data_IF_444775407064
#
_entry.id   IF_444775407064
#
_cell.length_a   1.000
_cell.length_b   1.000
_cell.length_c   1.000
_cell.angle_alpha   90.00
_cell.angle_beta   90.00
_cell.angle_gamma   90.00
#
_symmetry.space_group_name_H-M   'P 1'
#
loop_
_entity.id
_entity.type
_entity.pdbx_description
1 polymer ?
#
# COMPACT_ATOMS: atom_id res chain seq x y z
N UNK A 1 14.88 -3.32 11.67
CA UNK A 1 13.58 -2.15 12.38
C UNK A 1 13.51 -3.06 13.64
N UNK A 2 13.53 -2.34 14.45
CA UNK A 2 13.71 -2.77 15.61
C UNK A 2 12.45 -2.57 16.85
N UNK A 3 12.23 -3.86 17.83
CA UNK A 3 10.76 -3.64 18.54
C UNK A 3 10.28 -2.07 19.24
N UNK A 4 11.95 -1.79 19.56
CA UNK A 4 11.89 -0.30 20.53
C UNK A 4 11.54 1.19 19.50
N UNK A 5 11.27 0.49 18.01
CA UNK A 5 11.00 1.86 17.20
C UNK A 5 9.46 1.70 17.03
N UNK A 6 8.64 0.44 17.67
CA UNK A 6 7.92 0.64 17.26
C UNK A 6 6.50 0.74 18.39
N UNK A 7 5.11 0.41 18.54
CA UNK A 7 4.53 0.99 19.80
C UNK A 7 2.96 0.04 19.08
N UNK A 8 2.33 -0.08 20.41
CA UNK A 8 1.15 -0.13 19.98
C UNK A 8 0.05 1.02 19.94
N UNK A 9 -0.57 0.84 18.94
CA UNK A 9 -1.97 1.99 18.75
C UNK A 9 -3.03 1.41 18.94
N UNK A 10 -3.79 1.89 19.74
CA UNK A 10 -5.34 0.79 19.60
C UNK A 10 -5.22 -0.83 19.66
N UNK A 11 -4.39 -1.26 19.69
CA UNK A 11 -4.31 -2.66 19.28
C UNK A 11 -3.59 -2.88 17.74
N UNK A 12 -2.97 -2.02 17.25
CA UNK A 12 -2.09 -1.66 15.86
C UNK A 12 -0.83 -1.67 16.55
N UNK A 13 0.00 -2.98 15.83
CA UNK A 13 2.06 -2.51 15.97
C UNK A 13 2.52 -1.54 15.00
N UNK A 14 2.64 -0.52 15.38
CA UNK A 14 2.92 0.47 14.57
C UNK A 14 4.13 1.07 14.98
N UNK A 15 4.97 1.55 13.61
CA UNK A 15 6.37 2.51 13.95
C UNK A 15 6.14 3.72 14.04
N UNK A 16 7.02 3.89 15.23
CA UNK A 16 7.40 5.39 15.50
C UNK A 16 6.97 6.68 14.82
N UNK A 17 7.72 6.71 13.43
CA UNK A 17 8.02 7.17 12.27
C UNK A 17 6.18 7.98 12.14
N UNK A 18 5.12 6.77 12.02
CA UNK A 18 3.75 7.42 12.15
C UNK A 18 3.39 8.32 13.18
N UNK A 19 2.85 9.46 13.07
CA UNK A 19 2.00 10.36 13.88
C UNK A 19 0.78 9.60 14.83
N UNK A 20 1.26 9.56 15.87
CA UNK A 20 -0.09 8.29 16.83
C UNK A 20 -1.13 9.01 16.98
N UNK A 21 -1.55 10.77 17.05
CA UNK A 21 -2.97 11.13 16.16
C UNK A 21 -3.15 11.53 15.24
N UNK A 22 -2.54 10.87 14.13
CA UNK A 22 -2.86 10.21 12.41
C UNK A 22 -3.39 9.05 12.84
N UNK A 23 -2.89 8.32 13.15
CA UNK A 23 -3.34 6.85 12.96
C UNK A 23 -4.32 6.68 13.76
N UNK A 24 -4.23 7.24 14.90
CA UNK A 24 -5.93 7.14 15.93
C UNK A 24 -7.01 7.86 14.94
N UNK A 25 -6.35 8.99 14.42
CA UNK A 25 -7.78 9.92 13.50
C UNK A 25 -8.21 8.86 12.00
N UNK A 26 -7.69 8.20 11.69
CA UNK A 26 -7.58 7.11 10.27
C UNK A 26 -8.11 6.23 11.08
N UNK A 27 -8.00 5.37 11.92
CA UNK A 27 -8.99 4.28 12.76
C UNK A 27 -10.29 4.89 12.63
N UNK A 28 -11.09 6.20 12.81
CA UNK A 28 -12.08 6.97 13.55
C UNK A 28 -12.61 7.37 12.08
N UNK A 29 -11.72 7.09 11.09
CA UNK A 29 -12.16 7.71 9.42
C UNK A 29 -13.88 6.79 8.99
N UNK A 30 -14.91 7.72 8.79
CA UNK A 30 -15.94 7.44 8.08
C UNK A 30 -16.23 7.24 6.83
N UNK A 31 -15.74 6.32 5.70
CA UNK A 31 -15.78 6.67 4.50
C UNK A 31 -17.57 7.11 4.06
N UNK A 32 -17.72 8.19 3.23
CA UNK A 32 -18.80 8.85 2.22
C UNK A 32 -19.22 7.93 1.54
N UNK A 33 -20.41 7.95 1.07
CA UNK A 33 -20.67 7.56 0.16
C UNK A 33 -19.91 7.94 -1.37
N UNK A 34 -19.85 6.84 -1.83
CA UNK A 34 -18.89 6.75 -3.03
C UNK A 34 -17.06 7.30 -2.92
N UNK A 35 -16.83 6.97 -1.59
CA UNK A 35 -15.05 7.11 -1.54
C UNK A 35 -14.96 5.85 -1.46
N UNK A 36 -13.18 5.76 -2.37
CA UNK A 36 -12.69 5.07 -2.63
C UNK A 36 -11.89 4.48 -2.23
N UNK A 37 -11.59 3.45 -1.65
CA UNK A 37 -10.45 2.89 -0.59
C UNK A 37 -9.26 1.78 -0.92
N UNK A 38 -8.44 2.24 -1.21
CA UNK A 38 -7.02 1.21 -1.81
C UNK A 38 -6.76 0.62 -0.39
N UNK A 39 -6.49 -0.36 -0.06
CA UNK A 39 -6.52 -1.06 1.24
C UNK A 39 -5.29 -2.53 0.95
N UNK A 40 -3.95 -2.85 1.57
CA UNK A 40 -3.66 -3.45 1.40
C UNK A 40 -2.65 -3.98 2.19
N UNK A 41 -2.00 -4.75 2.70
CA UNK A 41 -0.59 -4.92 3.19
C UNK A 41 0.47 -4.12 3.09
N UNK A 42 1.19 -3.90 3.83
CA UNK A 42 2.35 -3.08 3.20
C UNK A 42 2.92 -4.02 2.27
N UNK A 43 3.02 -3.36 1.00
CA UNK A 43 4.41 -3.93 0.01
C UNK A 43 3.50 -4.68 -0.73
N UNK A 44 2.41 -4.83 -0.76
CA UNK A 44 1.20 -5.67 -1.78
C UNK A 44 1.35 -5.13 -2.90
N UNK A 45 1.87 -3.11 -3.41
CA UNK A 45 1.52 -3.09 -4.92
C UNK A 45 0.74 -1.80 -4.86
N UNK A 46 0.44 -1.09 -3.42
CA UNK A 46 -0.48 -0.01 -3.10
C UNK A 46 -0.14 1.43 -3.74
N UNK A 47 1.67 1.84 -4.10
CA UNK A 47 1.57 2.79 -4.98
C UNK A 47 0.99 2.51 -6.56
N UNK A 48 1.30 1.62 -6.89
CA UNK A 48 0.86 1.22 -8.07
C UNK A 48 -0.75 0.88 -8.52
N UNK A 49 -1.35 0.23 -7.59
CA UNK A 49 -3.06 0.28 -7.64
C UNK A 49 -3.36 1.61 -7.59
N UNK A 50 -2.89 2.92 -6.39
CA UNK A 50 -3.53 3.54 -6.12
C UNK A 50 -3.57 4.69 -7.68
N UNK A 51 -2.15 4.64 -7.85
CA UNK A 51 -2.00 5.13 -9.17
C UNK A 51 -2.64 4.78 -10.28
N UNK A 52 -3.16 3.43 -10.63
CA UNK A 52 -4.42 3.27 -11.43
C UNK A 52 -5.13 3.90 -11.72
N UNK A 53 -5.92 4.05 -10.37
CA UNK A 53 -7.01 4.29 -10.14
C UNK A 53 -7.46 5.83 -9.72
N UNK A 54 -5.85 6.58 -9.76
CA UNK A 54 -5.97 8.48 -10.20
C UNK A 54 -5.91 8.57 -12.01
N UNK A 55 -5.26 7.25 -12.43
CA UNK A 55 -5.33 7.63 -13.77
C UNK A 55 -6.46 7.27 -14.68
N UNK A 56 -7.23 6.30 -13.99
CA UNK A 56 -8.43 6.13 -14.31
C UNK A 56 -9.41 7.22 -14.45
N UNK A 57 -10.12 7.91 -13.10
CA UNK A 57 -10.63 9.22 -12.58
C UNK A 57 -10.14 9.77 -13.42
N UNK A 58 -8.86 10.26 -13.52
CA UNK A 58 -8.18 11.39 -14.20
C UNK A 58 -8.13 11.44 -15.59
N UNK A 59 -8.85 10.47 -16.18
CA UNK A 59 -8.89 10.06 -17.69
C UNK A 59 -6.93 10.11 -18.26
N UNK A 60 -6.25 9.44 -17.38
CA UNK A 60 -4.71 9.62 -17.93
C UNK A 60 -3.94 11.02 -17.96
N UNK A 61 -4.97 11.99 -16.87
CA UNK A 61 -4.27 13.25 -16.69
C UNK A 61 -3.15 13.45 -15.80
N UNK A 62 -2.03 14.18 -15.80
CA UNK A 62 -1.01 13.79 -15.04
C UNK A 62 -1.08 14.91 -13.83
N UNK A 63 -0.83 14.51 -12.71
CA UNK A 63 -0.42 15.41 -11.67
C UNK A 63 0.71 16.34 -11.76
N UNK A 64 0.89 17.37 -11.53
CA UNK A 64 1.85 18.20 -11.45
C UNK A 64 3.30 17.58 -10.79
N UNK A 65 2.63 17.05 -9.87
CA UNK A 65 3.90 16.61 -9.40
C UNK A 65 3.28 15.12 -8.19
N UNK A 66 4.33 14.89 -7.22
CA UNK A 66 3.86 13.72 -6.14
C UNK A 66 3.33 14.50 -5.20
N UNK A 67 3.52 15.59 -4.80
CA UNK A 67 2.98 16.48 -3.56
C UNK A 67 1.12 16.72 -3.96
N UNK A 68 0.84 16.85 -5.21
CA UNK A 68 -0.14 17.45 -5.70
C UNK A 68 -0.44 15.91 -5.49
N UNK A 69 -0.68 15.11 -6.38
CA UNK A 69 -0.83 13.70 -6.09
C UNK A 69 -1.26 13.26 -5.36
N UNK A 70 -0.33 13.32 -4.16
CA UNK A 70 -0.31 13.09 -2.76
C UNK A 70 -1.70 13.53 -1.71
N UNK A 71 -1.98 15.17 -2.56
CA UNK A 71 -3.23 15.96 -1.64
C UNK A 71 -4.45 14.93 -2.56
N UNK A 72 -4.36 14.74 -3.56
CA UNK A 72 -5.58 14.12 -3.85
C UNK A 72 -5.83 12.47 -3.78
N UNK A 73 -4.83 11.80 -3.18
CA UNK A 73 -5.06 10.42 -3.09
C UNK A 73 -4.07 10.20 -1.96
N UNK A 74 -4.34 10.42 -0.67
CA UNK A 74 -3.88 10.63 0.58
C UNK A 74 -3.76 9.30 1.01
N UNK A 75 -2.50 9.62 1.57
CA UNK A 75 -2.85 8.36 3.10
C UNK A 75 -2.65 8.65 4.62
N UNK A 76 -3.89 8.02 4.43
CA UNK A 76 -4.40 8.74 5.86
C UNK A 76 -3.70 8.28 7.33
N UNK A 77 -3.03 6.62 7.31
CA UNK A 77 -2.23 6.33 8.22
C UNK A 77 -1.35 7.33 8.64
N UNK A 78 -0.61 8.19 7.83
CA UNK A 78 0.35 9.16 7.71
C UNK A 78 0.00 10.72 8.46
N UNK A 79 -1.45 10.88 7.24
CA UNK A 79 -1.74 12.23 7.04
C UNK A 79 -3.08 12.49 7.97
N UNK A 80 -3.48 11.54 8.31
CA UNK A 80 -4.61 11.38 9.43
C UNK A 80 -5.92 11.77 8.35
N UNK A 81 -7.12 11.39 9.11
CA UNK A 81 -8.45 11.54 8.76
C UNK A 81 -8.73 12.88 7.84
N UNK A 82 -8.57 13.94 8.24
CA UNK A 82 -8.76 15.23 7.57
C UNK A 82 -8.44 15.14 6.54
N UNK A 83 -7.14 14.81 6.04
CA UNK A 83 -6.63 14.76 4.56
C UNK A 83 -7.65 13.86 3.77
N UNK A 84 -8.20 12.86 3.89
CA UNK A 84 -9.38 12.24 3.42
C UNK A 84 -10.70 13.30 3.47
N UNK A 85 -10.95 13.97 3.56
CA UNK A 85 -11.82 15.44 4.13
C UNK A 85 -11.56 16.37 3.43
N UNK A 86 -10.47 16.67 2.43
CA UNK A 86 -10.11 17.55 2.07
C UNK A 86 -10.78 17.76 0.56
N UNK A 87 -10.91 18.91 0.70
CA UNK A 87 -12.04 19.09 -1.30
C UNK A 87 -11.00 18.78 -2.45
N UNK A 88 -9.73 19.16 -2.10
CA UNK A 88 -8.80 18.99 -3.11
C UNK A 88 -8.63 17.04 -3.72
N UNK A 89 -9.33 16.75 -2.63
CA UNK A 89 -9.60 14.90 -2.36
C UNK A 89 -10.02 14.41 -3.40
N UNK A 90 -9.91 13.60 -5.20
CA UNK A 90 -10.90 13.49 -6.26
C UNK A 90 -10.39 11.95 -5.87
N UNK A 91 -9.29 11.29 -5.84
CA UNK A 91 -8.92 10.08 -6.19
C UNK A 91 -9.03 8.89 -4.94
N UNK A 92 -8.65 8.00 -5.07
CA UNK A 92 -8.76 7.00 -3.81
C UNK A 92 -7.94 7.00 -2.63
N UNK A 93 -8.42 7.31 -1.44
CA UNK A 93 -7.91 6.89 -0.57
C UNK A 93 -7.03 5.81 -0.01
N UNK A 94 -5.50 6.02 0.68
CA UNK A 94 -4.91 4.48 0.69
C UNK A 94 -4.86 4.43 2.22
N UNK A 95 -4.78 3.28 2.82
CA UNK A 95 -4.54 2.36 4.28
C UNK A 95 -4.13 1.30 4.36
N UNK A 96 -3.40 0.80 5.15
CA UNK A 96 -2.31 -0.37 5.48
C UNK A 96 -3.12 -0.66 6.46
N UNK A 97 -4.23 -0.44 7.43
CA UNK A 97 -4.94 -0.59 8.52
C UNK A 97 -5.60 -1.95 8.49
N UNK A 98 -5.33 -2.81 9.23
CA UNK A 98 -5.90 -4.06 9.13
C UNK A 98 -7.84 -3.85 9.73
N UNK A 99 -8.30 -5.01 9.14
CA UNK A 99 -9.88 -4.39 9.16
C UNK A 99 -10.85 -4.62 10.71
N UNK A 100 -9.88 -4.82 11.71
CA UNK A 100 -10.38 -4.47 13.14
C UNK A 100 -10.43 -3.20 13.57
N UNK A 101 -9.14 -2.58 13.00
CA UNK A 101 -8.95 -0.97 13.56
C UNK A 101 -9.53 -0.03 12.25
N UNK A 102 -9.82 -0.58 11.03
CA UNK A 102 -10.31 0.59 10.11
C UNK A 102 -11.57 -0.69 9.52
N UNK A 103 -12.89 -0.27 10.30
CA UNK A 103 -13.72 -1.07 9.72
C UNK A 103 -14.74 -0.59 8.79
N UNK A 104 -14.54 -1.25 7.37
CA UNK A 104 -15.66 -0.79 5.96
C UNK A 104 -17.03 -0.67 6.16
N UNK A 105 -17.48 0.05 5.38
CA UNK A 105 -19.35 0.27 5.62
C UNK A 105 -19.60 0.21 3.88
N UNK A 106 -20.74 0.04 4.04
CA UNK A 106 -21.35 -1.08 2.74
C UNK A 106 -21.13 0.73 1.28
N UNK A 107 -21.06 1.61 2.12
CA UNK A 107 -21.53 2.97 0.63
C UNK A 107 -20.20 3.20 0.19
N UNK A 108 -19.22 2.58 0.64
CA UNK A 108 -17.59 2.76 0.27
C UNK A 108 -17.56 1.80 -1.06
N UNK A 109 -16.18 1.97 -1.51
CA UNK A 109 -15.74 1.00 -2.64
C UNK A 109 -14.34 1.10 -1.86
N UNK A 110 -13.90 -0.48 -1.83
CA UNK A 110 -12.77 -1.28 -1.26
C UNK A 110 -12.15 -2.01 -2.36
N UNK A 111 -10.57 -1.33 -2.78
CA UNK A 111 -9.72 -1.94 -3.42
C UNK A 111 -8.80 -2.94 -2.89
N UNK A 112 -8.72 -3.93 -2.47
CA UNK A 112 -7.80 -4.90 -1.50
C UNK A 112 -6.95 -5.48 -2.71
N UNK A 113 -5.41 -5.57 -2.36
CA UNK A 113 -4.53 -5.72 -3.06
C UNK A 113 -3.41 -7.02 -2.37
N UNK A 114 -3.65 -8.41 -2.84
CA UNK A 114 -3.01 -9.23 -2.27
C UNK A 114 -1.55 -9.60 -2.79
N UNK A 115 -0.75 -9.88 -2.33
CA UNK A 115 0.71 -10.46 -2.85
C UNK A 115 1.06 -11.63 -2.14
N UNK A 116 1.97 -12.52 -3.15
CA UNK A 116 2.46 -13.88 -2.57
C UNK A 116 3.23 -13.36 -0.87
N UNK A 117 3.14 -13.98 0.11
CA UNK A 117 3.99 -13.38 1.49
C UNK A 117 5.43 -13.76 1.13
N UNK A 118 5.99 -14.53 0.39
CA UNK A 118 7.53 -14.76 0.14
C UNK A 118 7.82 -13.10 -0.49
N UNK A 119 7.48 -12.94 -1.67
CA UNK A 119 7.76 -11.80 -2.30
C UNK A 119 7.16 -10.58 -1.87
N UNK A 120 6.14 -10.67 -0.98
CA UNK A 120 5.85 -9.88 0.28
C UNK A 120 7.16 -9.27 1.17
N UNK A 121 7.57 -10.70 1.49
CA UNK A 121 8.82 -10.30 2.87
C UNK A 121 9.76 -9.86 2.34
N UNK A 122 10.57 -10.08 1.09
CA UNK A 122 11.68 -9.50 0.64
C UNK A 122 11.04 -7.78 0.67
N UNK A 123 10.09 -7.73 -0.15
CA UNK A 123 9.47 -6.40 -0.60
C UNK A 123 10.04 -5.63 0.78
N UNK A 124 9.20 -6.00 2.05
CA UNK A 124 9.33 -5.20 3.06
C UNK A 124 10.48 -5.56 4.07
N UNK A 125 11.45 -5.92 3.63
CA UNK A 125 12.70 -5.99 3.98
C UNK A 125 13.48 -5.15 3.85
N UNK A 126 13.52 -4.47 2.16
CA UNK A 126 13.78 -3.58 1.87
C UNK A 126 13.47 -1.99 2.20
N UNK A 127 12.57 -2.00 2.22
CA UNK A 127 11.31 -0.87 2.99
C UNK A 127 12.06 -0.91 4.02
N UNK A 128 12.45 -1.90 4.99
CA UNK A 128 12.08 -1.78 6.45
C UNK A 128 13.31 -0.97 6.38
N UNK A 129 14.66 -1.03 6.13
CA UNK A 129 15.84 -0.57 6.11
C UNK A 129 16.11 0.71 5.99
N UNK A 130 15.42 1.48 5.08
CA UNK A 130 15.04 2.39 5.16
C UNK A 130 14.24 3.68 6.42
N UNK A 131 13.63 2.25 7.46
CA UNK A 131 13.26 2.65 8.36
C UNK A 131 14.18 2.46 9.53
N UNK A 132 15.12 1.81 9.28
CA UNK A 132 16.05 1.03 10.40
C UNK A 132 17.28 2.11 10.70
N UNK A 133 17.55 2.99 11.83
CA UNK A 133 18.81 3.34 12.31
C UNK A 133 20.29 2.57 11.95
N UNK A 134 21.00 3.87 11.57
CA UNK A 134 22.33 3.11 11.41
C UNK A 134 23.29 2.90 12.73
N UNK A 135 22.76 2.96 14.04
CA UNK A 135 22.82 2.12 15.17
C UNK A 135 22.59 0.52 15.08
N UNK A 136 21.51 0.04 14.90
CA UNK A 136 20.82 -0.85 14.69
C UNK A 136 22.01 -1.51 13.51
N UNK A 137 22.61 -2.54 14.14
CA UNK A 137 23.97 -3.54 13.18
C UNK A 137 23.25 -4.51 12.52
N UNK A 138 22.77 -5.77 13.33
CA UNK A 138 21.88 -6.41 12.23
C UNK A 138 20.71 -6.24 11.75
N UNK A 139 20.78 -5.80 10.67
CA UNK A 139 20.00 -5.77 9.08
C UNK A 139 20.10 -6.63 8.08
N UNK A 140 19.83 -8.03 8.72
CA UNK A 140 20.02 -9.01 8.23
C UNK A 140 18.72 -9.67 7.51
N UNK A 141 18.38 -10.37 6.07
CA UNK A 141 17.05 -10.78 5.87
C UNK A 141 16.43 -11.65 6.97
N UNK A 142 17.47 -12.53 8.06
CA UNK A 142 17.25 -13.57 8.07
C UNK A 142 16.45 -12.58 9.38
N UNK A 143 17.14 -12.07 9.98
CA UNK A 143 16.65 -11.02 11.40
C UNK A 143 14.76 -10.61 11.29
N UNK A 144 14.89 -9.98 10.20
CA UNK A 144 13.75 -9.22 9.62
C UNK A 144 12.72 -10.39 9.06
N UNK A 145 12.63 -11.63 8.72
CA UNK A 145 11.99 -13.09 8.59
C UNK A 145 11.64 -13.09 9.86
N UNK A 146 12.24 -13.08 10.85
CA UNK A 146 11.79 -13.57 12.43
C UNK A 146 10.57 -12.94 12.93
N UNK A 147 10.92 -11.74 12.91
CA UNK A 147 10.32 -10.39 12.98
C UNK A 147 8.93 -11.18 12.20
N UNK A 148 9.08 -10.67 10.84
CA UNK A 148 7.37 -11.05 9.73
C UNK A 148 7.09 -11.66 10.05
N UNK A 149 7.47 -13.15 10.60
CA UNK A 149 6.65 -14.05 11.15
C UNK A 149 6.22 -14.36 12.60
N UNK A 150 6.74 -13.33 13.37
CA UNK A 150 6.47 -12.96 14.65
C UNK A 150 5.63 -12.31 14.74
N UNK A 151 4.99 -11.64 13.39
CA UNK A 151 3.76 -10.44 12.87
C UNK A 151 4.40 -8.99 14.29
N UNK A 152 5.56 -9.02 14.24
CA UNK A 152 6.69 -7.88 14.87
C UNK A 152 6.91 -6.88 13.77
N UNK A 153 6.56 -6.63 12.55
CA UNK A 153 6.98 -5.36 11.53
C UNK A 153 5.42 -4.64 11.52
N UNK A 154 5.46 -3.26 11.17
CA UNK A 154 4.13 -2.23 10.75
C UNK A 154 2.83 -3.41 10.38
N UNK A 155 1.81 -2.38 10.92
CA UNK A 155 0.75 -3.44 10.94
C UNK A 155 0.53 -4.75 11.19
N UNK A 156 1.28 -5.40 11.81
CA UNK A 156 1.42 -6.75 12.22
C UNK A 156 1.33 -8.06 11.51
N UNK A 157 0.52 -9.06 11.98
CA UNK A 157 0.76 -10.30 11.08
C UNK A 157 0.27 -9.93 9.54
N UNK A 158 0.99 -10.55 8.55
CA UNK A 158 0.71 -10.43 7.08
C UNK A 158 -0.88 -10.91 7.43
N UNK A 159 -0.92 -12.41 7.61
CA UNK A 159 -2.48 -13.42 7.72
C UNK A 159 -3.46 -12.70 8.24
N UNK A 160 -3.32 -12.33 9.34
CA UNK A 160 -4.30 -11.58 10.43
C UNK A 160 -5.15 -10.23 9.51
N UNK A 161 -4.22 -9.38 8.63
CA UNK A 161 -4.31 -8.53 8.04
C UNK A 161 -5.47 -8.91 6.69
N UNK A 162 -5.08 -10.30 5.88
CA UNK A 162 -5.13 -10.44 4.69
C UNK A 162 -6.51 -11.62 5.05
N UNK A 163 -6.25 -12.54 5.65
CA UNK A 163 -7.77 -13.15 5.84
C UNK A 163 -8.66 -12.91 5.46
N UNK A 164 -9.33 -11.69 6.69
CA UNK A 164 -10.37 -11.09 7.04
C UNK A 164 -11.31 -10.33 5.36
N UNK A 165 -9.70 -9.77 4.93
CA UNK A 165 -10.38 -9.36 3.17
C UNK A 165 -10.56 -10.63 2.43
N UNK A 166 -9.62 -11.22 2.73
CA UNK A 166 -10.32 -12.33 1.72
C UNK A 166 -11.50 -13.04 2.19
N UNK A 167 -12.23 -12.57 2.90
CA UNK A 167 -13.55 -13.87 3.65
C UNK A 167 -14.38 -12.55 3.15
N UNK A 168 -14.08 -11.04 2.72
CA UNK A 168 -14.99 -10.18 2.07
C UNK A 168 -14.60 -9.94 0.53
N UNK A 169 -14.11 -10.78 0.16
CA UNK A 169 -13.31 -10.99 -1.58
C UNK A 169 -15.43 -11.16 -2.69
N UNK A 170 -15.97 -11.37 -1.68
CA UNK A 170 -17.42 -11.49 -2.68
C UNK A 170 -18.41 -10.26 -2.54
N UNK A 171 -17.95 -9.80 -1.64
CA UNK A 171 -19.01 -8.18 -1.24
C UNK A 171 -18.83 -7.69 -2.28
N UNK A 172 -19.91 -7.15 -2.75
CA UNK A 172 -20.61 -6.46 -4.10
C UNK A 172 -19.46 -4.99 -3.44
N UNK A 173 -19.45 -4.38 -2.98
CA UNK A 173 -18.12 -3.23 -2.92
C UNK A 173 -16.89 -3.40 -2.43
N UNK A 174 -16.24 -4.82 -2.42
CA UNK A 174 -15.06 -5.02 -2.61
C UNK A 174 -14.47 -5.82 -3.56
N UNK A 175 -13.60 -4.92 -4.66
CA UNK A 175 -12.66 -5.56 -5.51
C UNK A 175 -11.31 -6.12 -4.67
N UNK A 176 -11.53 -7.80 -4.91
CA UNK A 176 -10.26 -8.38 -4.51
C UNK A 176 -9.08 -8.97 -5.68
N UNK A 177 -8.26 -7.97 -5.36
CA UNK A 177 -7.16 -8.60 -6.58
C UNK A 177 -5.54 -9.11 -6.34
N UNK A 178 -5.14 -9.64 -6.85
CA UNK A 178 -3.61 -9.71 -6.68
C UNK A 178 -2.61 -9.09 -7.50
N UNK A 179 -0.93 -8.61 -6.93
CA UNK A 179 -0.12 -8.03 -7.66
C UNK A 179 0.38 -8.73 -8.39
N UNK A 180 0.46 -10.27 -8.29
CA UNK A 180 0.48 -11.11 -9.43
C UNK A 180 -0.40 -11.26 -10.68
N UNK A 181 -1.18 -10.92 -10.72
CA UNK A 181 -2.24 -11.29 -11.81
C UNK A 181 -2.17 -9.73 -12.41
N UNK A 182 -1.81 -8.16 -11.95
CA UNK A 182 -1.54 -7.13 -12.36
C UNK A 182 -0.12 -7.26 -13.01
N UNK A 183 1.11 -8.16 -12.66
CA UNK A 183 1.85 -8.51 -13.03
C UNK A 183 1.65 -9.05 -14.44
N UNK A 184 1.05 -10.21 -14.53
CA UNK A 184 0.92 -11.27 -15.45
C UNK A 184 0.13 -10.20 -16.63
N UNK A 185 -1.15 -9.68 -16.75
CA UNK A 185 -1.69 -8.58 -17.19
C UNK A 185 -2.78 -7.62 -16.79
N UNK A 186 -1.46 -6.63 -16.92
CA UNK A 186 -2.19 -5.14 -16.35
C UNK A 186 -3.25 -4.80 -17.10
N UNK A 187 -3.50 -4.85 -18.66
CA UNK A 187 -4.36 -4.38 -19.00
C UNK A 187 -5.53 -4.85 -18.77
N UNK A 188 -6.30 -5.94 -18.62
CA UNK A 188 -7.03 -7.05 -17.66
C UNK A 188 -7.63 -5.79 -15.92
N UNK A 189 -6.14 -5.82 -15.78
CA UNK A 189 -6.69 -5.43 -14.33
C UNK A 189 -7.20 -3.93 -14.18
N UNK A 190 -6.56 -3.42 -15.41
CA UNK A 190 -7.12 -1.84 -14.98
C UNK A 190 -8.40 -2.39 -15.54
N UNK A 191 -8.82 -2.76 -16.56
CA UNK A 191 -10.44 -2.64 -16.92
C UNK A 191 -11.45 -3.30 -15.92
N UNK A 192 -10.68 -4.38 -15.60
CA UNK A 192 -11.47 -4.53 -13.61
C UNK A 192 -11.58 -3.80 -13.15
N UNK A 193 -10.67 -2.57 -12.74
CA UNK A 193 -10.73 -1.81 -12.08
C UNK A 193 -11.87 -0.55 -12.38
N UNK A 194 -11.68 -0.56 -14.08
CA UNK A 194 -12.46 0.56 -14.21
C UNK A 194 -13.56 0.49 -13.86
N UNK A 195 -14.09 -0.70 -14.32
CA UNK A 195 -15.50 -1.58 -14.13
C UNK A 195 -16.14 -1.29 -13.09
N UNK A 196 -14.95 -1.78 -11.80
CA UNK A 196 -15.72 -2.04 -10.39
C UNK A 196 -15.77 -0.23 -9.92
N UNK A 197 -14.85 1.00 -10.26
CA UNK A 197 -14.87 2.33 -9.97
C UNK A 197 -16.08 3.01 -10.25
N UNK A 198 -16.73 2.14 -11.69
CA UNK A 198 -18.19 2.56 -12.23
C UNK A 198 -18.35 2.38 -13.70
N UNK A 199 -19.56 2.40 -14.49
CA UNK A 199 -19.82 1.61 -15.60
C UNK A 199 -18.90 3.53 -16.44
N UNK A 200 -19.27 4.11 -16.40
CA UNK A 200 -18.70 5.05 -17.21
C UNK A 200 -17.34 5.24 -17.08
N UNK A 201 -16.07 4.66 -15.86
CA UNK A 201 -14.93 4.20 -16.28
C UNK A 201 -14.72 3.25 -16.99
N UNK A 202 -15.41 2.09 -16.73
CA UNK A 202 -15.14 0.74 -17.49
C UNK A 202 -15.73 1.05 -19.43
N UNK A 203 -16.68 2.00 -19.75
CA UNK A 203 -16.91 2.33 -20.74
C UNK A 203 -16.15 2.89 -21.86
N UNK A 204 -15.44 4.11 -20.77
CA UNK A 204 -14.41 4.89 -21.48
C UNK A 204 -13.02 4.19 -21.71
N UNK A 205 -12.72 3.51 -20.86
CA UNK A 205 -11.70 2.71 -21.32
C UNK A 205 -11.89 1.23 -22.08
N UNK A 206 -13.46 0.74 -22.54
CA UNK A 206 -13.43 -0.09 -23.59
C UNK A 206 -13.80 0.32 -25.36
N UNK A 207 -14.07 2.14 -25.11
CA UNK A 207 -14.12 2.59 -26.29
C UNK A 207 -12.87 3.16 -27.01
N UNK A 208 -12.10 3.25 -25.71
CA UNK A 208 -11.01 4.15 -26.22
C UNK A 208 -9.34 3.54 -26.13
N UNK A 209 -8.86 2.94 -26.76
CA UNK A 209 -7.58 2.43 -26.70
C UNK A 209 -6.72 2.59 -26.43
N UNK A 210 -6.50 4.41 -27.03
CA UNK A 210 -5.40 5.15 -27.02
C UNK A 210 -5.61 6.08 -25.32
N UNK A 211 -6.49 6.09 -24.81
CA UNK A 211 -6.77 6.42 -23.12
C UNK A 211 -6.44 5.37 -22.32
N UNK A 212 -6.65 3.65 -22.53
CA UNK A 212 -6.01 2.72 -22.45
C UNK A 212 -4.59 2.46 -22.25
N UNK A 213 -3.48 2.62 -23.56
CA UNK A 213 -2.59 2.92 -23.58
C UNK A 213 -1.84 3.73 -22.91
N UNK A 214 -2.01 4.90 -22.82
CA UNK A 214 -1.86 6.32 -22.44
C UNK A 214 -2.00 5.75 -20.77
N UNK A 215 -2.33 5.34 -19.94
CA UNK A 215 -2.71 4.79 -18.41
C UNK A 215 -2.00 3.83 -18.26
N UNK A 216 -2.04 2.16 -19.16
CA UNK A 216 -0.84 1.57 -19.03
C UNK A 216 0.87 2.05 -19.48
N UNK A 217 1.09 2.95 -20.01
CA UNK A 217 2.73 3.82 -20.29
C UNK A 217 2.68 4.49 -18.51
N UNK A 218 2.05 5.35 -18.19
CA UNK A 218 1.96 5.79 -17.04
C UNK A 218 1.96 5.25 -15.67
N UNK A 219 1.61 3.90 -16.00
CA UNK A 219 1.82 2.86 -14.97
C UNK A 219 2.66 2.00 -14.96
N UNK A 220 3.79 2.28 -15.99
CA UNK A 220 4.57 1.30 -16.27
C UNK A 220 5.84 1.40 -14.92
N UNK A 221 6.75 0.56 -14.88
CA UNK A 221 7.27 0.73 -13.93
C UNK A 221 8.97 1.41 -13.71
N UNK A 222 8.99 1.70 -15.01
CA UNK A 222 9.95 2.52 -15.73
C UNK A 222 9.12 4.09 -14.83
N UNK A 223 8.12 4.35 -15.75
CA UNK A 223 7.32 5.74 -15.66
C UNK A 223 7.23 6.31 -14.09
N UNK A 224 6.47 4.66 -13.30
CA UNK A 224 6.60 5.03 -11.75
C UNK A 224 7.82 5.27 -10.89
N UNK A 225 9.00 4.46 -11.38
CA UNK A 225 10.53 4.38 -11.17
C UNK A 225 10.63 6.40 -11.03
N UNK A 226 10.30 6.78 -12.31
CA UNK A 226 10.52 7.80 -12.40
C UNK A 226 9.99 9.18 -11.28
N UNK A 227 8.17 8.80 -11.33
CA UNK A 227 7.62 9.78 -10.78
C UNK A 227 7.94 9.34 -9.13
N UNK A 228 7.63 8.34 -8.95
CA UNK A 228 7.86 8.09 -7.22
C UNK A 228 9.37 7.88 -6.57
N UNK A 229 10.30 8.85 -7.91
CA UNK A 229 11.87 8.81 -7.07
C UNK A 229 12.19 9.87 -5.86
N UNK A 230 11.57 11.16 -5.40
CA UNK A 230 11.41 11.90 -4.21
C UNK A 230 11.73 10.77 -3.08
N UNK A 231 12.34 11.06 -2.47
CA UNK A 231 12.37 10.54 -0.50
C UNK A 231 11.54 11.62 0.16
N UNK A 232 11.34 10.77 0.93
CA UNK A 232 10.33 11.26 2.34
C UNK A 232 10.54 13.04 2.34
N UNK A 233 11.55 13.38 2.53
CA UNK A 233 11.58 14.70 2.74
C UNK A 233 10.80 15.61 1.61
N UNK A 234 11.48 15.27 0.72
CA UNK A 234 11.59 15.82 -0.74
C UNK A 234 9.88 16.21 -0.91
N UNK A 235 9.17 14.67 -0.97
CA UNK A 235 7.75 14.26 -1.34
C UNK A 235 7.07 15.38 0.06
N UNK A 236 7.45 15.44 1.34
CA UNK A 236 6.67 16.60 2.47
C UNK A 236 7.27 17.49 1.80
N UNK A 237 8.19 18.33 1.45
CA UNK A 237 8.10 19.61 1.16
C UNK A 237 7.14 19.78 0.02
N UNK A 238 7.05 19.13 -0.84
CA UNK A 238 6.21 19.03 -2.52
C UNK A 238 4.91 19.08 -1.63
N UNK A 239 4.51 18.07 -0.94
CA UNK A 239 3.23 18.49 -0.21
C UNK A 239 2.80 19.82 0.45
N UNK A 240 3.82 20.03 1.37
CA UNK A 240 3.28 21.52 1.77
C UNK A 240 3.16 22.49 0.87
N UNK A 241 4.14 22.37 -0.44
CA UNK A 241 4.09 23.49 -1.37
C UNK A 241 2.83 23.28 -2.21
N UNK A 242 2.24 22.33 -2.50
CA UNK A 242 1.04 22.13 -3.95
C UNK A 242 -0.23 22.50 -2.37
N UNK A 243 -0.28 22.19 -1.06
CA UNK A 243 -1.42 22.41 -0.24
C UNK A 243 -1.31 24.02 0.27
N UNK A 244 -0.06 24.69 0.06
CA UNK A 244 0.15 26.32 -0.10
C UNK A 244 -1.03 27.10 -0.85
N UNK A 245 -0.76 26.61 -2.17
CA UNK A 245 -1.91 27.02 -3.11
C UNK A 245 -3.20 26.65 -3.24
N UNK A 246 -3.73 26.37 -2.09
CA UNK A 246 -5.24 25.70 -1.85
C UNK A 246 -5.56 26.52 -0.32
N UNK A 247 -6.36 27.66 -0.25
CA UNK A 247 -6.61 28.40 0.82
C UNK A 247 -8.15 27.56 1.48
N UNK A 248 -8.00 26.29 0.94
CA UNK A 248 -8.97 25.31 2.04
C UNK A 248 -8.45 24.20 2.90
N UNK A 249 -6.78 24.02 2.62
CA UNK A 249 -6.45 22.80 3.42
C UNK A 249 -5.34 23.18 4.28
N UNK A 250 -6.43 22.30 5.10
CA UNK A 250 -5.31 22.32 6.56
C UNK A 250 -3.86 21.85 6.51
N UNK A 251 -3.00 23.20 6.97
CA UNK A 251 -1.37 22.74 6.83
C UNK A 251 -1.15 21.84 8.26
N UNK A 252 -1.62 21.82 9.39
CA UNK A 252 -1.67 21.75 10.61
C UNK A 252 -0.96 19.68 10.34
N UNK A 253 -1.92 19.07 10.07
CA UNK A 253 -0.99 17.44 9.96
C UNK A 253 0.57 17.74 8.98
N UNK A 254 0.71 18.51 8.17
CA UNK A 254 1.79 18.15 7.48
C UNK A 254 3.06 18.83 7.69
N UNK A 255 3.17 20.03 8.87
CA UNK A 255 4.32 20.54 9.84
C UNK A 255 4.71 19.37 11.06
N UNK A 256 3.99 18.68 11.55
CA UNK A 256 3.86 17.40 12.26
C UNK A 256 4.81 16.07 12.27
N UNK A 257 5.17 16.09 10.35
CA UNK A 257 5.68 15.22 9.96
C UNK A 257 6.90 15.26 10.82
N UNK A 258 7.30 14.37 11.59
CA UNK A 258 8.75 14.52 12.32
C UNK A 258 10.17 14.28 11.51
N UNK A 259 10.68 15.49 12.19
CA UNK A 259 11.81 15.60 11.72
C UNK A 259 13.22 14.20 11.72
N UNK A 260 13.43 14.38 10.55
CA UNK A 260 14.26 13.55 10.17
C UNK A 260 15.14 12.52 11.07
N UNK A 261 15.02 11.51 11.67
CA UNK A 261 15.50 10.41 12.97
C UNK A 261 16.83 10.08 12.38
N UNK A 262 17.73 9.91 12.83
CA UNK A 262 19.28 9.41 12.79
C UNK A 262 19.62 9.05 11.64
N UNK A 263 20.84 9.11 11.30
CA UNK A 263 21.32 8.33 9.61
C UNK A 263 20.38 6.89 9.82
N UNK A 264 19.53 7.00 9.02
CA UNK A 264 19.12 5.24 8.85
C UNK A 264 19.81 4.37 7.51
N UNK A 265 19.82 3.15 7.46
CA UNK A 265 20.37 2.53 6.00
C UNK A 265 19.40 2.55 5.21
N UNK A 266 20.35 2.24 4.10
CA UNK A 266 20.07 2.74 2.48
C UNK A 266 18.65 1.87 2.27
N UNK A 267 17.32 2.62 1.62
CA UNK A 267 16.28 1.37 1.84
C UNK A 267 16.17 1.31 0.20
N UNK A 268 15.07 0.77 -0.35
CA UNK A 268 15.20 0.92 -1.81
C UNK A 268 13.89 2.00 -2.52
N UNK A 269 13.95 2.44 -1.66
CA UNK A 269 12.73 3.33 -2.02
C UNK A 269 11.61 2.68 -2.31
N UNK A 270 10.42 3.85 -3.09
CA UNK A 270 9.15 3.18 -3.35
C UNK A 270 9.11 2.03 -4.20
N UNK A 271 9.66 2.63 -5.41
CA UNK A 271 9.62 1.34 -6.59
C UNK A 271 11.11 0.32 -6.73
N UNK A 272 11.26 -0.94 -6.24
CA UNK A 272 13.01 -1.27 -6.18
C UNK A 272 12.56 -2.46 -7.90
N UNK A 273 11.98 -3.62 -7.64
CA UNK A 273 12.17 -4.16 -9.03
C UNK A 273 11.34 -4.51 -10.05
N UNK A 274 9.63 -4.79 -9.19
CA UNK A 274 8.65 -4.60 -9.33
C UNK A 274 8.32 -6.28 -10.12
N UNK A 275 8.97 -6.98 -9.93
CA UNK A 275 8.46 -8.57 -10.17
C UNK A 275 7.81 -9.54 -9.06
N UNK A 276 7.60 -10.76 -9.69
CA UNK A 276 7.24 -11.76 -9.49
C UNK A 276 8.06 -13.12 -8.95
N UNK A 277 8.62 -13.47 -7.48
CA UNK A 277 9.26 -14.46 -7.56
C UNK A 277 10.97 -14.15 -7.07
N UNK A 278 11.21 -13.06 -6.67
CA UNK A 278 12.26 -12.50 -5.83
C UNK A 278 12.93 -13.14 -5.26
N UNK A 279 11.67 -13.72 -4.15
CA UNK A 279 12.18 -14.36 -2.95
C UNK A 279 13.14 -15.73 -3.04
N UNK A 280 12.97 -15.95 -4.32
CA UNK A 280 14.27 -17.11 -4.57
C UNK A 280 15.68 -16.60 -4.47
N UNK A 281 15.80 -15.56 -4.17
CA UNK A 281 16.89 -15.02 -4.40
C UNK A 281 17.47 -14.25 -2.86
N UNK A 282 16.54 -15.04 -1.90
CA UNK A 282 16.58 -14.43 -0.47
C UNK A 282 16.52 -15.50 0.38
N UNK A 283 15.80 -16.59 0.45
CA UNK A 283 15.16 -17.63 1.59
C UNK A 283 16.08 -18.62 1.08
N UNK A 284 16.59 -19.20 2.39
CA UNK A 284 17.25 -20.58 2.92
C UNK A 284 16.22 -21.62 2.84
N UNK A 285 16.59 -23.01 2.44
CA UNK A 285 15.53 -23.57 2.48
C UNK A 285 14.71 -24.08 4.13
N UNK A 286 16.06 -23.90 4.78
CA UNK A 286 15.61 -23.80 6.27
C UNK A 286 14.32 -22.75 6.30
N UNK A 287 14.75 -21.73 6.20
CA UNK A 287 13.35 -20.09 6.24
C UNK A 287 12.39 -20.47 5.59
N UNK A 288 12.64 -21.32 4.15
CA UNK A 288 11.49 -21.73 3.77
C UNK A 288 10.67 -22.87 4.41
N UNK A 289 11.30 -23.77 5.05
CA UNK A 289 10.63 -24.57 5.75
C UNK A 289 9.85 -24.23 7.29
N UNK A 290 10.21 -22.81 7.46
CA UNK A 290 9.45 -22.25 8.89
C UNK A 290 8.58 -21.35 8.16
N UNK A 291 8.93 -20.46 6.67
CA UNK A 291 7.66 -20.05 6.62
C UNK A 291 6.19 -21.02 6.11
N UNK A 292 6.88 -22.16 5.56
CA UNK A 292 5.69 -22.75 5.15
C UNK A 292 5.01 -23.82 6.38
N UNK A 293 5.55 -23.61 7.95
CA UNK A 293 4.76 -24.10 8.52
C UNK A 293 4.21 -22.94 9.31
N UNK A 294 4.21 -21.68 9.15
CA UNK A 294 3.73 -20.18 9.74
C UNK A 294 2.63 -20.13 8.71
N UNK A 295 2.81 -20.72 7.48
CA UNK A 295 1.60 -20.43 6.45
C UNK A 295 0.23 -21.25 6.96
N UNK A 296 1.08 -22.42 6.99
CA UNK A 296 -0.16 -23.58 7.48
C UNK A 296 -1.12 -23.60 8.13
N UNK A 297 -0.05 -23.34 10.03
CA UNK A 297 -0.84 -22.63 10.97
C UNK A 297 -1.42 -21.67 10.79
N UNK A 298 -0.86 -20.50 10.08
CA UNK A 298 -1.79 -19.36 10.25
C UNK A 298 -3.26 -19.34 8.83
N UNK A 299 -3.40 -20.20 7.74
CA UNK A 299 -4.40 -20.34 6.56
C UNK A 299 -4.96 -21.54 7.20
N UNK A 300 -4.86 -22.03 8.33
CA UNK A 300 -5.23 -23.20 8.72
C UNK A 300 -7.20 -23.56 8.65
N UNK A 301 -7.25 -24.47 7.96
CA UNK A 301 -9.20 -24.10 7.34
C UNK A 301 -9.11 -22.96 6.58
N UNK A 302 -8.48 -22.25 5.76
CA UNK A 302 -8.47 -21.19 4.32
C UNK A 302 -7.99 -21.74 3.50
N UNK A 303 -8.64 -21.05 2.20
CA UNK A 303 -8.23 -21.77 0.51
C UNK A 303 -7.48 -20.48 0.14
N UNK A 304 -7.09 -19.80 0.87
CA UNK A 304 -6.22 -18.11 0.36
C UNK A 304 -4.87 -18.63 0.09
N UNK A 305 -4.66 -19.53 0.38
CA UNK A 305 -3.02 -19.89 -0.37
C UNK A 305 -3.39 -20.34 -2.20
N UNK A 306 -4.58 -20.69 -2.50
CA UNK A 306 -4.93 -20.97 -3.67
C UNK A 306 -4.73 -19.58 -4.80
N UNK A 307 -5.57 -18.80 -3.98
CA UNK A 307 -4.79 -17.05 -4.76
C UNK A 307 -3.11 -17.49 -6.10
N UNK A 308 -2.20 -17.92 -5.45
CA UNK A 308 -0.97 -18.47 -6.18
C UNK A 308 -0.89 -19.71 -6.12
N UNK A 309 -1.86 -20.39 -6.76
CA UNK A 309 -1.80 -21.80 -7.42
C UNK A 309 -1.04 -22.00 -8.85
N UNK A 310 -0.78 -20.86 -9.42
CA UNK A 310 -0.21 -20.90 -10.85
C UNK A 310 1.24 -20.52 -10.48
N UNK A 311 1.67 -20.66 -9.27
CA UNK A 311 3.28 -19.97 -9.17
C UNK A 311 3.84 -21.06 -8.56
N UNK A 312 5.36 -21.15 -9.13
CA UNK A 312 6.04 -22.23 -8.39
C UNK A 312 6.27 -21.31 -6.82
N UNK A 313 5.40 -20.98 -5.96
CA UNK A 313 5.61 -21.07 -4.68
C UNK A 313 5.87 -22.48 -4.00
N UNK A 314 7.18 -22.18 -2.66
CA UNK A 314 7.79 -23.73 -2.08
C UNK A 314 6.99 -24.58 -1.47
#
# INVERSE_FOLDING_TARGET
MEPEMCRYIDGVWMHKFFPEENVRSAMKYKPRDGDIIVVTYPKCGTNWTQYIVYNILTRGNPPADVGEYSLMSPFIDMTGANAAENPSRFAAIMTHLPLHAFTPVDQAKYIYVARNPYDCAVSFYHFSLGLTPKSVTDVSFARFLDLFLSGKVLYGDYFDHLLPWYGRRSDPNVLFITYEDMKADLRAEVLKIAEFLGEEHGKALHEDDLLVARILDACSLENMKVFFKDNPQDRAKKMTQAASKSPVVDQAPLQKLASPPKEMHEGSGFVRKGVVGDWKNYFTAEQIKATKAWIAEKTRGSDVMKLWSGLDLP
#
